data_IF_089718327474
#
_entry.id   IF_089718327474
#
_cell.length_a   1.000
_cell.length_b   1.000
_cell.length_c   1.000
_cell.angle_alpha   90.00
_cell.angle_beta   90.00
_cell.angle_gamma   90.00
#
_symmetry.space_group_name_H-M   'P 1'
#
loop_
_entity.id
_entity.type
_entity.pdbx_description
1 polymer ?
#
# COMPACT_ATOMS: atom_id res chain seq x y z
N UNK A 1 -3.20 26.51 19.00
CA UNK A 1 -4.09 26.29 20.41
C UNK A 1 -4.16 25.12 20.62
N UNK A 2 -3.34 24.22 20.87
CA UNK A 2 -3.61 22.80 20.99
C UNK A 2 -4.29 22.22 22.01
N UNK A 3 -4.97 23.21 22.91
CA UNK A 3 -5.17 22.46 24.19
C UNK A 3 -6.92 22.34 24.39
N UNK A 4 -7.60 22.12 23.33
CA UNK A 4 -8.86 21.78 23.36
C UNK A 4 -9.33 20.64 23.01
N UNK A 5 -7.78 19.50 22.77
CA UNK A 5 -7.80 18.20 22.26
C UNK A 5 -7.87 17.28 23.83
N UNK A 6 -7.72 17.66 25.00
CA UNK A 6 -7.89 17.18 25.85
C UNK A 6 -8.83 16.11 26.85
N UNK A 7 -10.10 16.96 26.46
CA UNK A 7 -11.12 16.44 27.49
C UNK A 7 -12.16 15.90 25.79
N UNK A 8 -11.92 15.16 24.82
CA UNK A 8 -12.78 14.24 24.21
C UNK A 8 -13.99 13.65 24.67
N UNK A 9 -14.09 13.17 26.10
CA UNK A 9 -14.82 12.50 26.92
C UNK A 9 -16.00 13.77 27.29
N UNK A 10 -15.88 15.43 27.29
CA UNK A 10 -16.42 16.08 28.44
C UNK A 10 -17.61 16.50 27.98
N UNK A 11 -17.77 16.53 26.51
CA UNK A 11 -19.18 16.72 25.93
C UNK A 11 -19.83 15.82 24.94
N UNK A 12 -19.88 14.30 26.04
CA UNK A 12 -20.44 13.23 25.65
C UNK A 12 -20.18 12.60 23.90
N UNK A 13 -18.93 13.04 23.57
CA UNK A 13 -18.27 12.66 22.15
C UNK A 13 -18.39 11.07 22.11
N UNK A 14 -18.64 10.14 21.60
CA UNK A 14 -18.20 8.24 21.51
C UNK A 14 -17.29 7.95 20.48
N UNK A 15 -16.42 7.79 20.45
CA UNK A 15 -15.14 7.51 19.61
C UNK A 15 -13.96 7.78 20.03
N UNK A 16 -12.82 7.51 19.09
CA UNK A 16 -11.13 7.53 18.86
C UNK A 16 -10.92 8.79 18.78
N UNK A 17 -10.29 9.46 19.77
CA UNK A 17 -9.65 10.68 19.52
C UNK A 17 -8.57 10.86 18.09
N UNK A 18 -8.89 12.36 17.64
CA UNK A 18 -8.54 12.40 15.91
C UNK A 18 -6.71 11.75 15.89
N UNK A 19 -6.11 12.44 17.29
CA UNK A 19 -4.80 12.08 17.50
C UNK A 19 -4.40 10.77 17.40
N UNK A 20 -5.27 10.25 17.80
CA UNK A 20 -5.29 9.03 18.05
C UNK A 20 -5.64 7.76 16.78
N UNK A 21 -6.71 8.33 16.28
CA UNK A 21 -7.09 7.79 14.27
C UNK A 21 -5.32 8.24 13.71
N UNK A 22 -5.06 8.97 13.75
CA UNK A 22 -3.98 9.26 12.79
C UNK A 22 -2.93 8.69 13.31
N UNK A 23 -2.44 8.73 14.58
CA UNK A 23 -1.35 7.63 15.21
C UNK A 23 -1.34 5.71 14.68
N UNK A 24 -3.03 5.49 14.71
CA UNK A 24 -3.07 4.35 14.33
C UNK A 24 -2.95 3.87 12.75
N UNK A 25 -3.06 5.08 11.84
CA UNK A 25 -2.74 5.25 10.29
C UNK A 25 -1.60 5.61 9.88
N UNK A 26 -0.86 6.05 11.03
CA UNK A 26 0.68 6.73 10.45
C UNK A 26 1.53 5.15 10.88
N UNK A 27 1.16 4.90 12.35
CA UNK A 27 1.29 3.10 12.46
C UNK A 27 1.42 1.53 11.41
N UNK A 28 -0.15 1.61 10.49
CA UNK A 28 -0.14 0.80 9.37
C UNK A 28 0.57 1.25 8.82
N UNK A 29 0.97 2.80 8.34
CA UNK A 29 1.92 3.21 7.07
C UNK A 29 3.24 2.90 7.24
N UNK A 30 4.06 2.72 8.54
CA UNK A 30 5.36 2.54 8.98
C UNK A 30 5.47 0.98 8.19
N UNK A 31 4.70 0.16 7.92
CA UNK A 31 4.62 -1.19 7.67
C UNK A 31 5.46 -1.09 6.08
N UNK A 32 5.30 0.17 5.18
CA UNK A 32 5.29 -0.22 3.94
C UNK A 32 6.58 0.01 3.25
N UNK A 33 7.02 0.19 1.75
CA UNK A 33 8.22 0.33 1.47
C UNK A 33 7.93 1.83 1.40
N UNK A 34 9.12 2.44 1.93
CA UNK A 34 9.28 3.97 1.77
C UNK A 34 9.90 4.45 0.75
N UNK A 35 9.98 3.66 -0.17
CA UNK A 35 10.65 4.10 -2.19
C UNK A 35 9.80 4.12 -2.29
N UNK A 36 9.59 5.46 -3.27
CA UNK A 36 8.24 5.22 -4.61
C UNK A 36 8.06 4.91 -5.60
N UNK A 37 7.44 4.03 -5.60
CA UNK A 37 6.76 3.04 -6.59
C UNK A 37 7.65 3.47 -8.13
N UNK A 38 7.83 5.03 -8.14
CA UNK A 38 7.97 5.54 -9.39
C UNK A 38 9.65 5.12 -9.53
N UNK A 39 10.18 4.79 -8.83
CA UNK A 39 12.06 4.34 -8.31
C UNK A 39 11.77 3.06 -9.29
N UNK A 40 12.91 2.86 -9.51
CA UNK A 40 13.48 0.87 -9.89
C UNK A 40 13.29 0.19 -8.65
N UNK A 41 13.80 0.99 -7.32
CA UNK A 41 13.74 -0.22 -6.29
C UNK A 41 12.38 -0.57 -5.49
N UNK A 42 11.58 0.72 -5.80
CA UNK A 42 10.38 0.72 -5.00
C UNK A 42 8.69 -0.30 -5.84
N UNK A 43 9.38 0.19 -7.15
CA UNK A 43 8.71 -0.91 -8.24
C UNK A 43 8.89 -2.52 -7.92
N UNK A 44 10.23 -2.95 -7.58
CA UNK A 44 10.71 -3.92 -7.93
C UNK A 44 10.39 -4.79 -6.67
N UNK A 45 11.00 -4.21 -5.33
CA UNK A 45 10.30 -4.53 -3.97
C UNK A 45 8.84 -4.63 -4.02
N UNK A 46 8.17 -3.83 -4.46
CA UNK A 46 6.21 -4.34 -4.64
C UNK A 46 6.36 -5.58 -5.38
N UNK A 47 6.62 -5.51 -6.59
CA UNK A 47 5.98 -6.38 -7.38
C UNK A 47 7.17 -7.62 -6.85
N UNK A 48 7.91 -8.09 -6.33
CA UNK A 48 8.42 -9.63 -5.33
C UNK A 48 7.61 -9.31 -4.03
N UNK A 49 7.61 -8.36 -3.34
CA UNK A 49 5.93 -8.99 -2.74
C UNK A 49 5.12 -9.38 -3.17
N UNK A 50 4.44 -8.93 -4.05
CA UNK A 50 2.75 -9.57 -4.28
C UNK A 50 2.97 -10.80 -5.57
N UNK A 51 4.44 -10.97 -5.73
CA UNK A 51 4.63 -12.48 -6.33
C UNK A 51 5.69 -13.44 -5.57
N UNK A 52 5.53 -13.34 -4.08
CA UNK A 52 6.64 -14.00 -3.21
C UNK A 52 6.09 -15.03 -3.73
N UNK A 53 5.03 -15.52 -3.60
CA UNK A 53 4.52 -17.19 -3.31
C UNK A 53 3.32 -17.23 -4.39
N UNK A 54 2.27 -18.35 -4.13
CA UNK A 54 1.79 -18.44 -4.95
C UNK A 54 -0.24 -18.01 -4.44
N UNK A 55 0.13 -18.07 -3.24
CA UNK A 55 -0.98 -17.42 -2.16
C UNK A 55 -0.94 -15.82 -2.81
N UNK A 56 0.16 -14.99 -2.57
CA UNK A 56 0.48 -13.48 -2.39
C UNK A 56 0.04 -12.95 -4.10
N UNK A 57 0.63 -13.92 -5.13
CA UNK A 57 -0.11 -13.53 -6.25
C UNK A 57 -1.67 -14.30 -6.64
N UNK A 58 -2.18 -14.69 -5.46
CA UNK A 58 -3.60 -14.94 -6.03
C UNK A 58 -4.34 -13.70 -5.13
N UNK A 59 -4.18 -13.23 -3.80
CA UNK A 59 -4.25 -12.26 -3.23
C UNK A 59 -3.93 -10.81 -4.30
N UNK A 60 -3.04 -10.74 -5.04
CA UNK A 60 -2.58 -9.55 -5.96
C UNK A 60 -3.48 -9.66 -7.00
N UNK A 61 -3.74 -10.29 -7.85
CA UNK A 61 -5.19 -10.49 -8.51
C UNK A 61 -6.24 -10.32 -7.91
N UNK A 62 -6.84 -10.67 -6.99
CA UNK A 62 -8.01 -10.65 -6.01
C UNK A 62 -8.03 -8.77 -5.57
N UNK A 63 -6.83 -8.46 -5.46
CA UNK A 63 -6.82 -7.12 -5.68
C UNK A 63 -6.68 -6.11 -6.42
N UNK A 64 -7.17 -6.45 -8.00
CA UNK A 64 -7.33 -6.48 -8.91
C UNK A 64 -6.26 -6.06 -9.96
N UNK A 65 -4.80 -7.03 -9.40
CA UNK A 65 -3.64 -6.78 -10.63
C UNK A 65 -3.94 -8.16 -11.58
N UNK A 66 -4.71 -7.82 -12.63
CA UNK A 66 -5.33 -8.95 -13.26
C UNK A 66 -4.57 -9.06 -14.87
N UNK A 67 -3.02 -8.47 -14.41
CA UNK A 67 -2.09 -8.48 -15.86
C UNK A 67 -1.81 -9.66 -16.18
N UNK A 68 -1.53 -10.05 -17.58
CA UNK A 68 -0.76 -11.93 -17.57
C UNK A 68 0.57 -11.74 -17.35
N UNK A 69 0.85 -13.05 -16.35
CA UNK A 69 1.81 -12.91 -16.27
C UNK A 69 3.17 -13.32 -16.88
N UNK A 70 3.15 -13.64 -18.39
CA UNK A 70 4.14 -12.88 -19.01
C UNK A 70 4.77 -11.90 -18.87
N UNK A 71 3.62 -10.19 -19.11
CA UNK A 71 3.97 -9.11 -18.94
C UNK A 71 4.86 -9.30 -17.14
N UNK A 72 4.25 -9.22 -16.01
CA UNK A 72 4.66 -9.50 -14.92
C UNK A 72 6.13 -9.95 -14.51
N UNK A 73 6.22 -10.63 -15.48
CA UNK A 73 7.92 -11.21 -15.44
C UNK A 73 8.59 -10.48 -16.76
N UNK A 74 7.88 -9.85 -17.63
CA UNK A 74 8.52 -8.74 -18.20
C UNK A 74 8.81 -7.46 -16.93
N UNK A 75 8.32 -7.45 -16.32
CA UNK A 75 8.27 -6.61 -15.08
C UNK A 75 9.17 -6.70 -13.97
N UNK A 76 9.08 -7.47 -13.74
CA UNK A 76 10.29 -8.78 -12.99
C UNK A 76 11.60 -9.00 -13.56
N UNK A 77 12.17 -8.99 -14.80
CA UNK A 77 13.03 -8.97 -14.88
C UNK A 77 13.87 -7.41 -15.49
N UNK A 78 12.79 -6.14 -15.31
CA UNK A 78 13.17 -5.63 -16.08
C UNK A 78 13.17 -5.00 -17.07
N UNK A 79 13.01 -5.97 -18.09
CA UNK A 79 12.76 -5.50 -19.48
C UNK A 79 11.89 -4.84 -19.77
N UNK A 80 10.55 -4.56 -19.42
CA UNK A 80 9.71 -3.42 -19.55
C UNK A 80 9.02 -2.70 -18.19
N UNK A 81 9.03 -1.58 -18.63
CA UNK A 81 8.74 -0.70 -17.32
C UNK A 81 6.71 -0.49 -17.53
N UNK A 82 6.36 -0.33 -16.37
CA UNK A 82 4.73 -0.92 -16.35
C UNK A 82 4.57 1.23 -16.70
N UNK A 83 3.46 0.86 -17.40
CA UNK A 83 2.50 2.43 -17.53
C UNK A 83 1.93 3.13 -16.20
N UNK A 84 1.40 4.12 -15.67
CA UNK A 84 1.33 5.19 -15.05
C UNK A 84 -0.15 4.23 -14.67
N UNK A 85 -0.93 4.13 -15.72
CA UNK A 85 -1.94 2.86 -14.98
C UNK A 85 -1.99 2.15 -13.71
N UNK A 86 -0.78 1.12 -14.89
CA UNK A 86 -0.48 0.05 -14.19
C UNK A 86 0.52 -0.01 -12.53
N UNK A 87 1.55 1.37 -12.92
CA UNK A 87 1.71 1.58 -11.83
C UNK A 87 0.74 1.81 -10.27
N UNK A 88 -0.34 2.36 -10.85
CA UNK A 88 -1.35 2.72 -9.94
C UNK A 88 -1.89 1.51 -9.10
N UNK A 89 -2.15 0.69 -10.29
CA UNK A 89 -2.88 -1.06 -10.08
C UNK A 89 -1.66 -1.59 -9.17
N UNK A 90 -0.48 -1.71 -9.69
CA UNK A 90 0.26 -2.60 -8.27
C UNK A 90 0.45 -1.51 -6.96
N UNK A 91 0.92 -0.39 -6.62
CA UNK A 91 0.14 0.06 -5.69
C UNK A 91 -0.71 0.21 -4.67
N UNK A 92 -1.92 0.11 -5.14
CA UNK A 92 -3.32 -0.73 -4.93
C UNK A 92 -3.13 -2.03 -4.44
N UNK A 93 -2.82 -2.79 -5.23
CA UNK A 93 -2.76 -4.29 -4.86
C UNK A 93 -1.89 -4.55 -3.52
N UNK A 94 -0.87 -3.62 -3.93
CA UNK A 94 0.28 -3.47 -2.81
C UNK A 94 -0.21 -2.89 -1.45
N UNK A 95 -1.26 -2.16 -1.05
CA UNK A 95 -1.96 -1.71 -0.05
C UNK A 95 -3.02 -2.86 0.72
N UNK A 96 -3.44 -3.17 -0.62
CA UNK A 96 -4.25 -4.31 -0.42
C UNK A 96 -4.77 -5.59 0.28
N UNK A 97 -3.42 -5.95 0.12
CA UNK A 97 -2.28 -7.75 0.73
C UNK A 97 -1.77 -7.25 2.01
#
# INVERSE_FOLDING_TARGET
>A
MPERTHDFGHYGARGIKGSEAVARQLDQLTGFIATPITQHRGLMARLRYLTRTDHARQAAREAGLTVADRTLNAWLTGKRRPSKANLAKIEAAYRAV
#
